data_IF_697018914604
#
_entry.id   IF_697018914604
#
_cell.length_a   1.000
_cell.length_b   1.000
_cell.length_c   1.000
_cell.angle_alpha   90.00
_cell.angle_beta   90.00
_cell.angle_gamma   90.00
#
_symmetry.space_group_name_H-M   'P 1'
#
loop_
_entity.id
_entity.type
_entity.pdbx_description
1 polymer ?
#
# COMPACT_ATOMS: atom_id res chain seq x y z
N UNK A 1 -28.96 0.34 -99.19
CA UNK A 1 -28.29 0.11 -98.27
C UNK A 1 -27.88 0.89 -97.15
N UNK A 2 -28.49 0.12 -95.93
CA UNK A 2 -28.68 1.61 -94.77
C UNK A 2 -27.26 1.54 -93.72
N UNK A 3 -27.09 2.16 -93.32
CA UNK A 3 -25.94 2.41 -92.31
C UNK A 3 -26.80 3.11 -91.14
N UNK A 4 -27.05 2.28 -90.56
CA UNK A 4 -27.56 3.02 -88.60
C UNK A 4 -26.39 3.26 -88.11
N UNK A 5 -26.21 4.49 -87.85
CA UNK A 5 -25.15 5.06 -87.03
C UNK A 5 -25.52 4.64 -85.35
N UNK A 6 -25.49 4.18 -84.65
CA UNK A 6 -25.80 3.47 -83.25
C UNK A 6 -25.63 4.68 -82.59
N UNK A 7 -26.20 5.16 -81.78
CA UNK A 7 -26.03 6.14 -80.63
C UNK A 7 -25.12 4.98 -79.19
N UNK A 8 -24.03 5.64 -78.86
CA UNK A 8 -23.19 4.75 -77.54
C UNK A 8 -24.37 6.26 -76.56
N UNK A 9 -25.05 5.69 -75.83
CA UNK A 9 -25.43 5.89 -75.25
C UNK A 9 -24.82 5.28 -73.45
N UNK A 10 -23.61 6.49 -73.25
CA UNK A 10 -22.77 6.87 -72.27
C UNK A 10 -23.69 6.84 -70.82
N UNK A 11 -24.55 5.84 -70.42
CA UNK A 11 -24.98 6.50 -69.04
C UNK A 11 -24.02 6.53 -68.18
N UNK A 12 -23.82 7.72 -67.69
CA UNK A 12 -22.79 8.07 -66.74
C UNK A 12 -23.85 7.42 -65.68
N UNK A 13 -23.48 6.19 -64.86
CA UNK A 13 -23.59 5.49 -63.47
C UNK A 13 -22.80 6.17 -62.60
N UNK A 14 -23.16 7.33 -61.82
CA UNK A 14 -22.40 7.81 -60.93
C UNK A 14 -22.75 6.57 -59.79
N UNK A 15 -21.50 6.13 -59.51
CA UNK A 15 -22.08 5.11 -57.82
C UNK A 15 -21.93 6.04 -56.98
N UNK A 16 -23.56 5.98 -56.65
CA UNK A 16 -24.07 6.36 -55.60
C UNK A 16 -23.24 5.96 -54.15
N UNK A 17 -22.62 6.84 -53.47
CA UNK A 17 -22.05 6.46 -52.60
C UNK A 17 -23.13 5.94 -51.03
N UNK A 18 -23.16 4.83 -51.04
CA UNK A 18 -24.33 4.31 -50.18
C UNK A 18 -23.91 4.70 -48.32
N UNK A 19 -23.91 5.74 -48.11
CA UNK A 19 -23.87 6.34 -46.83
C UNK A 19 -24.89 6.18 -45.86
N UNK A 20 -25.36 4.52 -46.08
CA UNK A 20 -25.83 3.81 -45.25
C UNK A 20 -25.16 3.56 -43.89
N UNK A 21 -24.26 2.78 -44.50
CA UNK A 21 -23.20 1.69 -43.16
C UNK A 21 -22.40 2.67 -42.64
N UNK A 22 -22.29 3.51 -42.40
CA UNK A 22 -20.88 4.55 -41.40
C UNK A 22 -21.85 4.67 -39.89
N UNK A 23 -23.14 5.03 -39.79
CA UNK A 23 -23.92 5.00 -38.46
C UNK A 23 -23.33 3.97 -37.61
N UNK A 24 -23.62 2.29 -37.91
CA UNK A 24 -23.53 1.12 -37.21
C UNK A 24 -22.17 1.02 -36.70
N UNK A 25 -21.12 1.46 -37.69
CA UNK A 25 -19.38 1.52 -37.57
C UNK A 25 -19.04 2.25 -36.33
N UNK A 26 -19.64 3.81 -36.67
CA UNK A 26 -19.94 5.06 -35.48
C UNK A 26 -20.52 4.49 -34.13
N UNK A 27 -21.54 3.41 -33.83
CA UNK A 27 -22.16 3.36 -32.99
C UNK A 27 -21.30 2.06 -31.98
N UNK A 28 -20.92 0.98 -32.79
CA UNK A 28 -20.00 0.56 -32.86
C UNK A 28 -18.46 0.75 -31.71
N UNK A 29 -17.97 1.73 -32.47
CA UNK A 29 -16.80 2.38 -32.23
C UNK A 29 -16.46 2.75 -30.24
N UNK A 30 -17.87 3.89 -30.65
CA UNK A 30 -18.89 4.21 -29.46
C UNK A 30 -18.97 3.27 -28.19
N UNK A 31 -19.50 2.43 -28.57
CA UNK A 31 -19.77 1.17 -27.32
C UNK A 31 -18.36 0.47 -26.66
N UNK A 32 -17.28 0.20 -27.86
CA UNK A 32 -15.88 -0.09 -27.46
C UNK A 32 -15.02 0.89 -26.80
N UNK A 33 -15.23 1.87 -27.09
CA UNK A 33 -14.60 3.06 -26.28
C UNK A 33 -15.18 3.29 -24.66
N UNK A 34 -16.85 3.24 -24.59
CA UNK A 34 -17.48 3.10 -23.68
C UNK A 34 -17.30 2.13 -22.50
N UNK A 35 -16.94 0.63 -22.87
CA UNK A 35 -17.32 -0.18 -22.39
C UNK A 35 -14.96 -0.69 -22.02
N UNK A 36 -14.49 -0.21 -22.52
CA UNK A 36 -12.89 -0.12 -22.54
C UNK A 36 -12.85 1.45 -20.98
N UNK A 37 -13.50 2.34 -20.66
CA UNK A 37 -13.92 3.31 -20.12
C UNK A 37 -14.23 2.47 -18.88
N UNK A 38 -14.90 1.75 -18.62
CA UNK A 38 -15.98 1.12 -17.74
C UNK A 38 -14.85 -0.03 -17.30
N UNK A 39 -14.52 -0.88 -17.85
CA UNK A 39 -13.58 -1.48 -17.29
C UNK A 39 -12.29 -0.87 -16.98
N UNK A 40 -11.78 -0.08 -17.62
CA UNK A 40 -10.72 0.99 -17.00
C UNK A 40 -11.01 1.00 -14.94
N UNK A 41 -12.27 1.97 -15.54
CA UNK A 41 -12.37 2.53 -14.23
C UNK A 41 -12.75 1.72 -13.31
N UNK A 42 -13.15 0.16 -13.44
CA UNK A 42 -13.45 -0.93 -12.38
C UNK A 42 -11.95 -1.45 -12.32
N UNK A 43 -10.88 -1.78 -13.11
CA UNK A 43 -9.88 -1.86 -12.64
C UNK A 43 -8.59 -1.03 -12.05
N UNK A 44 -8.91 0.23 -11.92
CA UNK A 44 -8.59 1.21 -11.29
C UNK A 44 -9.24 1.34 -9.62
N UNK A 45 -10.08 0.80 -9.53
CA UNK A 45 -11.07 0.71 -8.34
C UNK A 45 -10.36 -0.41 -7.64
N UNK A 46 -10.46 -1.45 -8.24
CA UNK A 46 -10.20 -2.93 -7.83
C UNK A 46 -8.44 -2.54 -7.15
N UNK A 47 -7.80 -2.16 -7.56
CA UNK A 47 -6.21 -1.62 -7.50
C UNK A 47 -6.06 -0.33 -6.32
N UNK A 48 -7.03 0.32 -6.11
CA UNK A 48 -7.05 0.89 -5.19
C UNK A 48 -7.34 0.44 -4.26
N UNK A 49 -8.42 -0.80 -3.74
CA UNK A 49 -8.96 -1.10 -3.05
C UNK A 49 -7.35 -2.18 -2.38
N UNK A 50 -7.09 -2.79 -3.33
CA UNK A 50 -5.97 -3.77 -3.12
C UNK A 50 -4.79 -3.10 -1.98
N UNK A 51 -4.28 -1.56 -2.84
CA UNK A 51 -3.12 -1.04 -2.18
C UNK A 51 -3.92 -0.22 -0.67
N UNK A 52 -5.00 -0.10 -1.08
CA UNK A 52 -5.26 0.39 0.65
C UNK A 52 -5.23 -0.75 1.88
N UNK A 53 -6.03 -1.92 0.99
CA UNK A 53 -5.78 -3.00 2.05
C UNK A 53 -4.43 -3.32 2.56
N UNK A 54 -3.52 -3.82 1.47
CA UNK A 54 -2.06 -3.93 1.84
C UNK A 54 -1.43 -2.83 2.87
N UNK A 55 -1.69 -1.68 2.82
CA UNK A 55 -1.32 -0.60 3.76
C UNK A 55 -1.84 -0.82 5.01
N UNK A 56 -3.13 -1.11 4.86
CA UNK A 56 -3.81 -1.73 6.17
C UNK A 56 -3.34 -2.79 7.20
N UNK A 57 -2.82 -3.82 6.25
CA UNK A 57 -1.99 -4.88 6.79
C UNK A 57 -0.72 -4.49 7.34
N UNK A 58 -0.31 -3.84 6.47
CA UNK A 58 1.51 -3.30 6.78
C UNK A 58 1.36 -2.45 8.30
N UNK A 59 0.17 -1.80 8.94
CA UNK A 59 -0.28 -1.04 9.46
C UNK A 59 -0.07 -1.68 10.79
N UNK A 60 -1.24 -2.78 10.34
CA UNK A 60 -1.95 -3.36 12.09
C UNK A 60 -0.51 -4.65 12.04
N UNK A 61 -0.05 -4.73 11.24
CA UNK A 61 1.14 -6.00 11.54
C UNK A 61 2.59 -4.57 12.39
N UNK A 62 3.02 -3.50 11.79
CA UNK A 62 3.94 -2.53 12.49
C UNK A 62 2.83 -2.36 13.95
N UNK A 63 1.77 -2.45 14.28
CA UNK A 63 1.13 -2.07 15.73
C UNK A 63 1.34 -3.39 16.49
N UNK A 64 1.30 -4.63 16.16
CA UNK A 64 1.28 -5.70 17.01
C UNK A 64 2.95 -5.90 16.88
N UNK A 65 4.18 -6.00 16.50
CA UNK A 65 5.16 -5.75 16.57
C UNK A 65 5.45 -4.97 17.21
N UNK A 66 4.86 -3.05 17.63
CA UNK A 66 5.15 -2.40 18.88
C UNK A 66 5.16 -3.21 20.04
N UNK A 67 3.25 -3.19 19.96
CA UNK A 67 2.88 -3.89 20.98
C UNK A 67 3.91 -4.67 21.92
N UNK A 68 4.53 -5.88 20.53
CA UNK A 68 5.27 -6.62 21.19
C UNK A 68 6.64 -6.49 21.71
N UNK A 69 6.94 -5.49 21.63
CA UNK A 69 8.61 -5.03 21.81
C UNK A 69 7.53 -4.19 23.03
N UNK A 70 6.88 -3.79 23.28
CA UNK A 70 6.56 -3.22 24.76
C UNK A 70 6.57 -4.16 25.85
N UNK A 71 5.70 -5.11 25.68
CA UNK A 71 5.12 -5.86 26.60
C UNK A 71 7.14 -6.78 26.99
N UNK A 72 7.64 -7.19 25.91
CA UNK A 72 9.29 -7.21 26.39
C UNK A 72 9.69 -6.41 27.02
N UNK A 73 9.38 -5.00 26.77
CA UNK A 73 9.84 -3.99 27.91
C UNK A 73 9.16 -3.89 29.19
N UNK A 74 8.19 -4.10 29.16
CA UNK A 74 7.81 -4.09 30.34
C UNK A 74 8.04 -5.08 31.47
N UNK A 75 8.07 -6.34 30.92
CA UNK A 75 8.85 -7.44 31.52
C UNK A 75 10.13 -7.33 31.63
N UNK A 76 10.76 -6.64 31.37
CA UNK A 76 12.48 -6.36 31.42
C UNK A 76 12.09 -5.62 32.34
N UNK A 77 11.47 -4.13 32.30
CA UNK A 77 11.39 -3.13 33.41
C UNK A 77 11.58 -4.05 35.06
N UNK A 78 9.99 -4.90 35.19
CA UNK A 78 10.03 -5.57 35.97
C UNK A 78 11.19 -6.72 36.70
N UNK A 79 11.74 -7.37 35.53
CA UNK A 79 12.63 -8.06 35.91
C UNK A 79 13.94 -7.16 36.29
N UNK A 80 14.30 -5.76 35.87
CA UNK A 80 15.60 -5.07 35.97
C UNK A 80 15.18 -4.85 37.63
N UNK A 81 13.62 -4.53 37.80
CA UNK A 81 13.38 -3.87 39.25
C UNK A 81 13.66 -4.61 39.93
N UNK A 82 13.03 -6.41 39.88
CA UNK A 82 13.19 -7.49 41.11
C UNK A 82 15.02 -7.85 41.06
N UNK A 83 15.82 -7.62 39.75
CA UNK A 83 16.96 -8.24 40.14
C UNK A 83 18.13 -6.96 40.94
N UNK A 84 17.54 -5.49 40.44
CA UNK A 84 18.76 -4.42 41.20
C UNK A 84 17.75 -3.96 42.20
N UNK A 85 16.81 -4.79 42.62
CA UNK A 85 16.03 -3.99 44.14
C UNK A 85 17.15 -4.06 45.01
N UNK A 86 16.94 -2.67 45.49
CA UNK A 86 18.11 -2.77 46.59
C UNK A 86 17.77 -3.17 47.94
N UNK A 87 17.23 -3.63 48.23
CA UNK A 87 17.63 -4.84 49.38
C UNK A 87 18.38 -6.06 48.68
N UNK A 88 18.13 -7.15 47.33
CA UNK A 88 19.14 -7.85 47.17
C UNK A 88 20.24 -7.71 47.01
N UNK A 89 20.42 -5.88 46.25
CA UNK A 89 21.90 -5.67 46.52
C UNK A 89 22.67 -5.43 47.46
N UNK A 90 21.66 -4.58 48.38
CA UNK A 90 22.43 -4.90 50.19
C UNK A 90 22.34 -6.17 50.56
N UNK A 91 21.92 -6.99 50.34
CA UNK A 91 21.93 -8.27 50.84
C UNK A 91 23.45 -9.31 50.17
N UNK A 92 23.47 -8.67 48.71
CA UNK A 92 24.50 -9.26 47.84
C UNK A 92 26.08 -8.53 48.72
N UNK A 93 25.77 -7.28 48.82
CA UNK A 93 26.90 -6.51 49.71
C UNK A 93 26.89 -6.75 51.09
N UNK A 94 26.01 -7.32 51.93
CA UNK A 94 26.45 -8.09 53.08
C UNK A 94 26.59 -9.23 53.12
N UNK A 95 26.78 -9.66 52.38
CA UNK A 95 26.99 -11.23 52.37
C UNK A 95 28.00 -11.95 51.61
N UNK A 96 28.00 -11.24 50.20
CA UNK A 96 29.46 -11.38 49.45
C UNK A 96 31.02 -10.40 49.20
N UNK A 97 30.13 -9.36 50.12
CA UNK A 97 31.20 -8.24 49.66
C UNK A 97 31.46 -7.70 51.86
N UNK A 98 30.77 -8.05 52.07
CA UNK A 98 31.26 -7.99 53.85
C UNK A 98 30.85 -6.80 54.34
N UNK A 99 29.77 -5.79 53.55
CA UNK A 99 29.51 -4.60 53.83
C UNK A 99 28.77 -4.13 55.00
N UNK A 100 29.18 -3.52 56.09
CA UNK A 100 28.42 -3.43 57.20
C UNK A 100 27.00 -2.48 56.77
N UNK A 101 27.14 -1.37 56.33
CA UNK A 101 26.53 -0.85 55.74
C UNK A 101 26.62 -0.07 54.32
N UNK A 102 25.90 -0.18 53.32
CA UNK A 102 25.90 0.41 51.86
C UNK A 102 26.29 1.64 51.64
N UNK A 103 27.53 2.51 51.70
CA UNK A 103 27.57 3.80 52.10
C UNK A 103 27.80 4.68 50.59
N UNK A 104 27.43 4.05 49.26
CA UNK A 104 27.51 5.01 48.80
C UNK A 104 26.79 4.29 47.50
N UNK A 105 25.17 4.42 47.47
CA UNK A 105 24.69 4.91 45.97
C UNK A 105 24.77 5.89 45.18
N UNK A 106 25.84 5.51 44.12
CA UNK A 106 26.09 6.24 43.15
C UNK A 106 24.91 6.10 42.07
N UNK A 107 24.39 7.24 41.72
CA UNK A 107 23.82 7.33 40.65
C UNK A 107 24.01 7.44 39.21
N UNK A 108 24.18 6.58 38.34
CA UNK A 108 24.87 6.64 37.48
C UNK A 108 23.86 7.66 36.30
N UNK A 109 24.68 8.74 36.03
CA UNK A 109 23.29 9.18 34.68
C UNK A 109 23.60 8.74 33.06
N UNK A 110 22.41 8.65 32.95
CA UNK A 110 21.49 7.62 32.07
C UNK A 110 22.00 8.97 30.29
N UNK A 111 22.79 8.43 29.44
CA UNK A 111 22.97 9.50 28.26
C UNK A 111 21.73 9.80 27.44
N UNK A 112 21.26 11.09 27.61
CA UNK A 112 19.86 11.66 26.60
C UNK A 112 20.19 10.99 25.36
N UNK A 113 19.69 10.57 24.70
CA UNK A 113 19.55 9.65 23.67
C UNK A 113 19.17 11.73 22.54
N UNK A 114 19.59 12.91 22.82
CA UNK A 114 19.34 13.67 22.24
C UNK A 114 20.31 14.20 21.38
N UNK A 115 20.51 13.26 20.46
CA UNK A 115 21.36 14.39 18.98
C UNK A 115 21.51 13.27 18.06
N UNK A 116 20.18 13.56 17.44
CA UNK A 116 20.24 13.77 15.68
C UNK A 116 19.52 14.68 15.13
#
# INVERSE_FOLDING_TARGET
MRIRKRQARWSMETPRARSGDALPLIGLLGSVVLAGAIAGLSFLYLWQGNRIQMLRSACEEARVSLDAELEINRILAVRIDEAFSLERIARIARDQLHMSEPTIVRYVPIPNEETN
#
